data_IF_906218182293
#
_entry.id   IF_906218182293
#
_cell.length_a   1.000
_cell.length_b   1.000
_cell.length_c   1.000
_cell.angle_alpha   90.00
_cell.angle_beta   90.00
_cell.angle_gamma   90.00
#
_symmetry.space_group_name_H-M   'P 1'
#
loop_
_entity.id
_entity.type
_entity.pdbx_description
1 polymer ?
#
# COMPACT_ATOMS: atom_id res chain seq x y z
N UNK A 1 -15.50 -20.15 -47.06
CA UNK A 1 -15.35 -20.70 -45.44
C UNK A 1 -16.99 -20.84 -44.72
N UNK A 2 -17.57 -21.52 -45.00
CA UNK A 2 -19.27 -21.92 -44.05
C UNK A 2 -19.38 -21.67 -42.82
N UNK A 3 -19.80 -20.52 -42.36
CA UNK A 3 -20.37 -20.06 -41.13
C UNK A 3 -20.64 -21.19 -40.15
N UNK A 4 -20.71 -22.26 -38.74
CA UNK A 4 -21.38 -22.54 -38.45
C UNK A 4 -21.66 -21.95 -37.05
N UNK A 5 -22.83 -21.81 -36.82
CA UNK A 5 -23.25 -21.37 -35.06
C UNK A 5 -23.72 -22.64 -34.49
N UNK A 6 -23.08 -23.20 -33.46
CA UNK A 6 -23.65 -24.36 -32.21
C UNK A 6 -23.74 -23.67 -31.08
N UNK A 7 -24.71 -22.94 -30.51
CA UNK A 7 -25.41 -23.17 -29.41
C UNK A 7 -25.54 -23.51 -28.31
N UNK A 8 -25.79 -22.58 -27.14
CA UNK A 8 -25.43 -23.32 -25.76
C UNK A 8 -26.04 -24.29 -25.26
N UNK A 9 -25.33 -24.56 -23.80
CA UNK A 9 -25.80 -26.24 -23.18
C UNK A 9 -25.70 -25.20 -21.53
N UNK A 10 -26.74 -24.72 -21.58
CA UNK A 10 -26.84 -24.57 -19.66
C UNK A 10 -27.26 -26.22 -19.00
N UNK A 11 -26.60 -26.31 -18.54
CA UNK A 11 -26.78 -27.76 -17.08
C UNK A 11 -26.62 -27.49 -16.10
N UNK A 12 -27.83 -26.76 -15.66
CA UNK A 12 -27.88 -27.22 -13.91
C UNK A 12 -28.26 -28.57 -13.59
N UNK A 13 -27.34 -28.91 -12.86
CA UNK A 13 -27.25 -30.31 -11.92
C UNK A 13 -27.26 -29.21 -10.49
N UNK A 14 -28.30 -28.99 -9.84
CA UNK A 14 -28.55 -29.05 -8.96
C UNK A 14 -28.40 -30.49 -7.86
N UNK A 15 -27.42 -30.49 -7.17
CA UNK A 15 -27.50 -32.12 -5.92
C UNK A 15 -27.93 -31.42 -4.89
N UNK A 16 -28.94 -31.83 -4.34
CA UNK A 16 -29.49 -30.74 -2.83
C UNK A 16 -28.44 -32.75 -2.44
N UNK A 17 -27.30 -32.96 -1.71
CA UNK A 17 -27.24 -33.25 -0.62
C UNK A 17 -27.20 -32.87 0.76
N UNK A 18 -28.11 -32.94 1.54
CA UNK A 18 -28.37 -32.77 3.04
C UNK A 18 -27.61 -33.73 3.67
N UNK A 19 -26.88 -33.21 4.99
CA UNK A 19 -26.40 -33.50 6.13
C UNK A 19 -25.34 -34.81 6.49
N UNK A 20 -24.53 -34.58 7.37
CA UNK A 20 -23.81 -35.02 8.47
C UNK A 20 -22.84 -35.28 7.95
N UNK A 21 -21.19 -34.86 7.52
CA UNK A 21 -20.56 -34.37 9.02
C UNK A 21 -19.56 -33.67 9.31
N UNK A 22 -19.35 -32.97 10.73
CA UNK A 22 -18.71 -31.86 10.88
C UNK A 22 -17.19 -32.50 10.93
N UNK A 23 -16.51 -31.57 10.60
CA UNK A 23 -15.13 -31.28 10.96
C UNK A 23 -14.07 -30.89 9.65
N UNK A 24 -14.49 -30.07 8.61
CA UNK A 24 -13.20 -28.81 7.85
C UNK A 24 -13.11 -28.16 8.88
N UNK A 25 -12.07 -28.13 10.39
CA UNK A 25 -12.06 -26.89 10.81
C UNK A 25 -10.90 -26.29 10.01
N UNK A 26 -11.77 -24.83 10.26
CA UNK A 26 -10.91 -24.17 9.78
C UNK A 26 -9.55 -23.43 8.74
N UNK A 27 -9.79 -23.40 7.76
CA UNK A 27 -8.66 -22.56 6.71
C UNK A 27 -7.94 -21.86 8.08
N UNK A 28 -7.03 -22.24 8.39
CA UNK A 28 -6.46 -21.27 8.92
C UNK A 28 -5.99 -19.49 8.49
N UNK A 29 -7.24 -18.69 9.10
CA UNK A 29 -6.81 -17.82 8.39
C UNK A 29 -6.09 -17.15 9.34
N UNK A 30 -4.57 -17.01 8.02
CA UNK A 30 -3.68 -16.40 8.70
C UNK A 30 -3.76 -15.29 9.11
N UNK A 31 -3.81 -14.46 10.36
CA UNK A 31 -4.21 -13.28 10.53
C UNK A 31 -3.00 -12.52 10.20
N UNK A 32 -2.79 -12.08 8.86
CA UNK A 32 -1.88 -11.29 8.75
C UNK A 32 -2.17 -10.08 9.41
N UNK A 33 -1.29 -9.66 10.25
CA UNK A 33 -1.10 -8.33 10.95
C UNK A 33 -1.05 -7.33 10.39
N UNK A 34 -2.16 -6.77 10.20
CA UNK A 34 -2.99 -6.05 9.96
C UNK A 34 -2.52 -4.38 10.06
N UNK A 35 -1.64 -4.71 11.27
CA UNK A 35 -0.56 -3.46 11.61
C UNK A 35 0.62 -3.37 11.16
N UNK A 36 1.26 -4.36 10.96
CA UNK A 36 2.56 -4.41 9.71
C UNK A 36 2.31 -3.89 8.62
N UNK A 37 1.42 -4.65 7.73
CA UNK A 37 1.13 -4.13 6.60
C UNK A 37 1.14 -2.45 6.45
N UNK A 38 0.04 -2.10 7.52
CA UNK A 38 0.06 -0.66 7.84
C UNK A 38 1.31 0.12 7.69
N UNK A 39 2.03 -0.53 8.62
CA UNK A 39 3.65 0.49 8.72
C UNK A 39 4.08 0.32 7.67
N UNK A 40 4.29 -0.81 6.90
CA UNK A 40 5.57 -1.23 6.27
C UNK A 40 4.83 -0.36 4.91
N UNK A 41 3.52 -0.46 4.46
CA UNK A 41 2.96 0.95 3.73
C UNK A 41 3.09 2.19 3.46
N UNK A 42 3.30 2.73 5.15
CA UNK A 42 3.33 4.06 5.66
C UNK A 42 5.28 4.19 5.45
N UNK A 43 5.88 3.72 5.95
CA UNK A 43 7.00 3.61 5.17
C UNK A 43 7.31 3.76 3.88
N UNK A 44 6.68 2.90 2.78
CA UNK A 44 7.16 3.26 1.87
C UNK A 44 6.53 4.32 1.08
N UNK A 45 5.80 4.90 1.64
CA UNK A 45 5.04 6.08 0.89
C UNK A 45 5.66 7.25 1.47
N UNK A 46 6.74 7.25 2.78
CA UNK A 46 7.72 8.37 2.88
C UNK A 46 8.73 8.51 1.94
N UNK A 47 9.71 7.02 1.97
CA UNK A 47 10.68 7.04 1.14
C UNK A 47 9.92 7.11 -0.34
N UNK A 48 9.32 7.04 -1.06
CA UNK A 48 8.43 7.29 -2.48
C UNK A 48 8.47 8.74 -2.13
N UNK A 49 7.89 9.37 -0.96
CA UNK A 49 7.85 11.02 -1.15
C UNK A 49 9.36 11.56 -0.87
N UNK A 50 10.00 10.86 -0.06
CA UNK A 50 11.53 11.47 -0.05
C UNK A 50 11.99 11.10 -0.77
N UNK A 51 12.27 10.35 -2.27
CA UNK A 51 12.80 9.98 -3.22
C UNK A 51 12.35 11.51 -4.08
N UNK A 52 11.53 12.00 -4.16
CA UNK A 52 11.09 13.16 -4.99
C UNK A 52 11.41 14.01 -4.62
N UNK A 53 11.59 14.85 -3.39
CA UNK A 53 12.15 15.85 -2.43
C UNK A 53 13.36 15.79 -2.73
N UNK A 54 14.75 14.82 -2.99
CA UNK A 54 15.94 14.33 -3.32
C UNK A 54 15.97 14.97 -4.69
N UNK A 55 15.39 14.32 -5.71
CA UNK A 55 15.18 15.29 -7.02
C UNK A 55 14.83 16.88 -7.15
N UNK A 56 14.04 17.74 -5.93
CA UNK A 56 13.88 18.82 -6.07
C UNK A 56 14.81 19.40 -5.46
N UNK A 57 16.12 18.77 -4.51
CA UNK A 57 17.34 19.27 -4.14
C UNK A 57 18.15 19.36 -5.17
N UNK A 58 18.56 18.16 -5.89
CA UNK A 58 19.54 17.80 -6.96
C UNK A 58 18.59 18.97 -8.07
N UNK A 59 17.74 19.20 -7.75
CA UNK A 59 17.47 20.15 -9.29
C UNK A 59 17.01 19.33 -10.36
N UNK A 60 16.76 18.32 -10.47
CA UNK A 60 16.23 17.36 -11.24
C UNK A 60 14.58 17.37 -11.49
N UNK A 61 14.07 17.71 -10.76
CA UNK A 61 12.25 18.05 -10.88
C UNK A 61 11.76 19.15 -10.61
N UNK A 62 11.07 19.72 -11.21
CA UNK A 62 10.37 21.09 -10.94
C UNK A 62 9.49 21.04 -9.33
N UNK A 63 9.31 22.10 -9.10
CA UNK A 63 8.36 22.38 -7.87
C UNK A 63 7.35 21.20 -8.02
N UNK A 64 6.31 22.16 -9.44
CA UNK A 64 5.21 21.56 -9.48
C UNK A 64 5.30 20.08 -9.82
N UNK A 65 5.94 19.26 -10.62
CA UNK A 65 6.56 17.66 -10.74
C UNK A 65 6.45 17.53 -9.31
N UNK A 66 7.06 17.83 -8.82
CA UNK A 66 7.36 17.52 -6.71
C UNK A 66 6.10 17.32 -6.23
N UNK A 67 5.27 18.08 -6.26
CA UNK A 67 4.22 18.26 -5.36
C UNK A 67 3.25 17.80 -5.58
N UNK A 68 2.84 17.45 -7.46
CA UNK A 68 1.93 16.09 -8.08
C UNK A 68 2.35 14.90 -7.13
N UNK A 69 3.36 14.61 -7.34
CA UNK A 69 3.91 13.36 -6.37
C UNK A 69 3.74 13.26 -4.99
N UNK A 70 4.29 14.33 -4.20
CA UNK A 70 4.49 14.00 -2.97
C UNK A 70 3.09 14.40 -2.25
N UNK A 71 2.28 14.88 -2.51
CA UNK A 71 0.97 15.10 -2.04
C UNK A 71 -0.04 14.21 -2.03
N UNK A 72 -0.33 13.48 -3.23
CA UNK A 72 -1.04 12.35 -2.84
C UNK A 72 -0.80 11.32 -1.93
N UNK A 73 0.39 11.36 -1.88
CA UNK A 73 1.26 9.98 -1.16
C UNK A 73 1.31 10.27 0.51
N UNK A 74 1.35 11.79 0.69
CA UNK A 74 1.40 12.56 2.12
C UNK A 74 0.24 12.21 2.89
N UNK A 75 -0.97 12.26 1.52
CA UNK A 75 -2.23 12.21 1.91
C UNK A 75 -2.85 10.77 2.12
N UNK A 76 -2.36 9.70 1.35
CA UNK A 76 -2.31 8.53 1.58
C UNK A 76 -1.56 7.91 3.47
N UNK A 77 -0.67 7.88 3.75
CA UNK A 77 0.37 8.15 4.51
C UNK A 77 -0.63 8.77 5.68
N UNK A 78 -1.63 10.05 5.48
CA UNK A 78 -2.42 10.46 6.69
C UNK A 78 -3.30 9.31 7.29
N UNK A 79 -4.08 9.30 6.19
CA UNK A 79 -5.18 8.19 6.06
C UNK A 79 -4.35 6.69 6.80
N UNK A 80 -3.69 6.07 6.69
CA UNK A 80 -2.61 4.82 7.47
C UNK A 80 -2.61 5.21 8.97
N UNK A 81 -2.05 6.37 9.09
CA UNK A 81 -1.56 6.60 10.52
C UNK A 81 -2.93 7.01 11.05
N UNK A 82 -3.80 7.16 10.75
CA UNK A 82 -5.38 7.81 11.45
C UNK A 82 -5.84 6.23 12.25
N UNK A 83 -5.07 4.65 11.44
CA UNK A 83 -5.61 3.42 11.34
C UNK A 83 -4.59 2.67 12.39
N UNK A 84 -3.37 3.15 12.92
CA UNK A 84 -2.63 2.92 13.84
C UNK A 84 -2.82 2.93 15.33
N UNK A 85 -2.11 2.17 15.78
CA UNK A 85 -2.12 1.95 17.02
C UNK A 85 -0.95 3.45 17.64
N UNK A 86 -0.58 4.03 19.20
CA UNK A 86 -0.24 4.89 19.32
C UNK A 86 1.40 4.31 19.19
N UNK A 87 1.94 2.69 19.42
CA UNK A 87 3.09 2.42 19.04
C UNK A 87 3.37 2.49 17.95
N UNK A 88 2.91 2.04 16.88
CA UNK A 88 3.46 2.01 15.10
C UNK A 88 3.55 3.09 14.79
N UNK A 89 2.13 4.12 14.88
CA UNK A 89 2.08 5.71 14.81
C UNK A 89 3.01 6.42 15.18
N UNK A 90 4.14 6.07 16.75
CA UNK A 90 5.14 6.78 17.12
C UNK A 90 6.72 6.20 16.45
N UNK A 91 6.37 5.20 15.77
CA UNK A 91 7.99 4.60 15.05
C UNK A 91 8.02 4.82 13.43
N UNK A 92 6.44 5.16 12.90
CA UNK A 92 6.46 5.60 11.93
C UNK A 92 7.27 7.23 11.79
N UNK A 93 6.69 7.85 13.05
CA UNK A 93 6.57 9.56 12.90
C UNK A 93 8.31 9.30 13.23
N UNK A 94 9.00 8.65 13.93
CA UNK A 94 10.72 8.89 14.23
C UNK A 94 11.02 8.47 12.48
N UNK A 95 10.95 7.39 12.10
CA UNK A 95 11.13 7.08 10.91
C UNK A 95 11.23 8.59 10.15
N UNK A 96 10.25 9.13 10.35
CA UNK A 96 9.68 10.09 9.47
C UNK A 96 10.96 11.18 9.57
N UNK A 97 11.11 11.16 10.53
CA UNK A 97 12.24 12.61 11.37
C UNK A 97 13.74 12.28 10.42
N UNK A 98 13.94 10.95 10.49
CA UNK A 98 14.97 10.29 10.10
C UNK A 98 15.04 10.70 8.52
N UNK A 99 14.21 10.93 7.80
CA UNK A 99 14.16 10.83 6.65
C UNK A 99 14.35 12.59 6.09
N UNK A 100 13.62 13.32 6.87
CA UNK A 100 13.93 14.71 6.97
C UNK A 100 15.06 14.82 7.57
N UNK A 101 15.60 14.70 8.12
CA UNK A 101 17.39 15.01 8.61
C UNK A 101 17.88 14.42 7.21
N UNK A 102 17.93 13.27 6.70
CA UNK A 102 18.73 12.80 5.59
C UNK A 102 19.06 14.04 4.08
N UNK A 103 17.34 14.27 4.03
CA UNK A 103 16.74 15.73 2.89
C UNK A 103 17.80 17.01 3.68
N UNK A 104 17.80 17.28 4.67
CA UNK A 104 18.03 18.33 5.35
C UNK A 104 19.98 18.44 5.22
N UNK A 105 20.67 17.52 5.30
CA UNK A 105 21.86 16.88 5.12
C UNK A 105 22.33 17.33 3.68
N UNK A 106 21.57 16.50 2.69
CA UNK A 106 21.72 16.64 1.45
C UNK A 106 21.99 18.34 1.44
N UNK A 107 20.79 19.01 1.46
CA UNK A 107 20.60 19.99 1.28
C UNK A 107 21.67 21.50 1.22
N UNK A 108 22.72 21.09 2.78
CA UNK A 108 23.39 21.42 3.04
C UNK A 108 24.59 20.76 2.17
N UNK A 109 24.86 19.80 1.79
CA UNK A 109 26.26 19.75 0.54
C UNK A 109 25.92 19.95 -0.38
N UNK A 110 24.51 20.43 -0.73
CA UNK A 110 24.55 20.90 -2.22
C UNK A 110 24.67 22.24 -2.12
N UNK A 111 24.75 23.24 -1.05
CA UNK A 111 24.79 24.82 -0.94
C UNK A 111 26.32 24.81 -0.98
#
# INVERSE_FOLDING_TARGET
MKRIFIILIVSSFGIACNNKDNNVKTKNIIEVDSSEIRKSEAMTLLDEANSWMEKGIKKEASKAKINEEINPRMEKYQKLLKRMNKKDSTEIQNYRIEKINELIDLQIKQN
#
